data_IF_214033356727
#
_entry.id   IF_214033356727
#
_cell.length_a   1.000
_cell.length_b   1.000
_cell.length_c   1.000
_cell.angle_alpha   90.00
_cell.angle_beta   90.00
_cell.angle_gamma   90.00
#
_symmetry.space_group_name_H-M   'P 1'
#
loop_
_entity.id
_entity.type
_entity.pdbx_description
1 polymer ?
#
# COMPACT_ATOMS: atom_id res chain seq x y z
N UNK A 1 -51.10 -5.26 -22.08
CA UNK A 1 -50.30 -4.48 -20.93
C UNK A 1 -49.19 -5.32 -20.03
N UNK A 2 -48.19 -4.98 -20.58
CA UNK A 2 -46.91 -5.34 -19.65
C UNK A 2 -46.01 -4.16 -18.81
N UNK A 3 -46.75 -4.21 -18.21
CA UNK A 3 -46.06 -3.04 -16.87
C UNK A 3 -45.97 -3.28 -15.21
N UNK A 4 -45.86 -5.02 -15.32
CA UNK A 4 -45.50 -5.71 -13.45
C UNK A 4 -44.78 -6.92 -13.31
N UNK A 5 -43.56 -6.72 -13.72
CA UNK A 5 -42.33 -7.54 -14.27
C UNK A 5 -40.65 -6.93 -14.16
N UNK A 6 -40.66 -5.98 -13.42
CA UNK A 6 -39.57 -4.94 -13.64
C UNK A 6 -39.47 -4.51 -12.56
N UNK A 7 -39.72 -4.47 -11.38
CA UNK A 7 -39.44 -3.94 -9.58
C UNK A 7 -39.06 -5.07 -8.68
N UNK A 8 -38.78 -6.14 -8.75
CA UNK A 8 -38.42 -7.12 -7.95
C UNK A 8 -36.76 -7.80 -8.00
N UNK A 9 -35.74 -7.05 -8.38
CA UNK A 9 -34.68 -7.48 -8.64
C UNK A 9 -33.26 -6.37 -7.88
N UNK A 10 -33.85 -5.15 -6.92
CA UNK A 10 -33.03 -4.43 -6.69
C UNK A 10 -32.59 -4.52 -5.30
N UNK A 11 -32.64 -4.78 -4.51
CA UNK A 11 -33.77 -4.98 -3.52
C UNK A 11 -32.18 -5.65 -2.28
N UNK A 12 -31.20 -6.77 -3.17
CA UNK A 12 -31.03 -7.80 -2.44
C UNK A 12 -29.47 -7.83 -2.31
N UNK A 13 -28.94 -7.24 -3.46
CA UNK A 13 -27.55 -6.78 -3.22
C UNK A 13 -26.63 -5.94 -2.78
N UNK A 14 -27.76 -4.89 -1.54
CA UNK A 14 -27.46 -4.08 -1.11
C UNK A 14 -26.90 -4.47 0.67
N UNK A 15 -27.76 -5.49 0.95
CA UNK A 15 -27.72 -6.22 2.34
C UNK A 15 -26.56 -6.64 2.58
N UNK A 16 -26.20 -7.60 1.36
CA UNK A 16 -24.79 -8.48 2.00
C UNK A 16 -23.71 -7.78 1.81
N UNK A 17 -23.35 -6.75 0.57
CA UNK A 17 -21.95 -5.92 0.89
C UNK A 17 -22.19 -4.84 2.45
N UNK A 18 -22.87 -4.84 2.75
CA UNK A 18 -23.24 -3.73 4.26
C UNK A 18 -22.71 -4.93 5.84
N UNK A 19 -23.36 -5.90 5.36
CA UNK A 19 -23.37 -7.00 6.33
C UNK A 19 -21.92 -7.50 6.87
N UNK A 20 -21.29 -8.06 4.99
CA UNK A 20 -20.07 -8.04 5.10
C UNK A 20 -18.98 -6.99 5.25
N UNK A 21 -18.73 -5.94 5.26
CA UNK A 21 -18.24 -4.82 5.44
C UNK A 21 -18.19 -4.42 7.09
N UNK A 22 -19.70 -4.88 7.58
CA UNK A 22 -19.48 -5.22 9.28
C UNK A 22 -18.85 -5.89 9.44
N UNK A 23 -18.40 -7.25 9.25
CA UNK A 23 -17.62 -8.09 9.61
C UNK A 23 -16.13 -8.11 9.43
N UNK A 24 -16.06 -7.69 8.26
CA UNK A 24 -14.87 -7.11 7.90
C UNK A 24 -14.27 -6.46 8.87
N UNK A 25 -14.93 -5.26 9.94
CA UNK A 25 -14.51 -4.29 10.59
C UNK A 25 -14.71 -4.88 12.11
N UNK A 26 -15.08 -6.01 12.07
CA UNK A 26 -15.11 -6.63 13.24
C UNK A 26 -13.98 -7.85 13.37
N UNK A 27 -13.69 -8.23 12.56
CA UNK A 27 -12.58 -8.92 12.38
C UNK A 27 -11.01 -7.93 12.36
N UNK A 28 -10.72 -7.03 11.84
CA UNK A 28 -9.92 -6.30 11.29
C UNK A 28 -9.16 -6.04 12.77
N UNK A 29 -9.82 -5.44 14.00
CA UNK A 29 -9.43 -5.00 15.41
C UNK A 29 -8.93 -6.55 16.18
N UNK A 30 -9.23 -8.01 16.32
CA UNK A 30 -8.72 -8.43 16.27
C UNK A 30 -7.26 -9.50 15.84
N UNK A 31 -7.41 -8.91 14.34
CA UNK A 31 -6.40 -9.27 13.81
C UNK A 31 -5.01 -8.29 13.90
N UNK A 32 -5.65 -7.26 14.27
CA UNK A 32 -4.63 -5.93 14.32
C UNK A 32 -3.76 -6.36 16.12
N UNK A 33 -5.10 -6.87 16.65
CA UNK A 33 -4.41 -6.91 18.23
C UNK A 33 -3.07 -7.90 18.00
N UNK A 34 -3.05 -9.12 16.84
CA UNK A 34 -2.55 -10.16 17.08
C UNK A 34 -1.43 -9.48 16.21
N UNK A 35 -1.19 -8.41 15.23
CA UNK A 35 -0.26 -7.79 14.82
C UNK A 35 0.76 -7.12 15.92
N UNK A 36 0.03 -6.08 16.83
CA UNK A 36 0.09 -5.65 17.70
C UNK A 36 1.16 -6.75 18.76
N UNK A 37 0.24 -7.52 19.32
CA UNK A 37 0.96 -8.84 20.03
C UNK A 37 2.17 -9.23 19.62
N UNK A 38 2.63 -9.54 18.41
CA UNK A 38 3.82 -10.12 17.76
C UNK A 38 4.99 -9.29 17.17
N UNK A 39 4.50 -8.21 17.11
CA UNK A 39 5.20 -7.20 17.32
C UNK A 39 6.13 -6.93 18.44
N UNK A 40 5.63 -7.53 19.51
CA UNK A 40 6.21 -6.95 21.13
C UNK A 40 6.43 -8.15 22.01
N UNK A 41 6.37 -8.77 21.33
CA UNK A 41 6.76 -10.62 21.72
C UNK A 41 8.39 -10.81 21.33
N UNK A 42 9.05 -11.21 22.06
CA UNK A 42 10.22 -11.54 21.68
C UNK A 42 10.43 -12.77 21.64
N UNK A 43 11.95 -13.41 20.73
CA UNK A 43 11.54 -14.94 20.41
C UNK A 43 11.40 -15.48 18.87
N UNK A 44 10.79 -16.70 18.72
CA UNK A 44 10.74 -17.28 17.71
C UNK A 44 9.32 -16.50 16.78
N UNK A 45 8.74 -16.21 17.46
CA UNK A 45 7.28 -15.14 16.60
C UNK A 45 7.38 -14.03 16.17
N UNK A 46 8.26 -13.17 16.48
CA UNK A 46 8.77 -11.76 16.83
C UNK A 46 8.82 -11.16 15.20
N UNK A 47 8.65 -10.05 14.62
CA UNK A 47 8.09 -9.78 13.84
C UNK A 47 8.76 -8.14 13.90
N UNK A 48 9.61 -7.28 12.94
CA UNK A 48 9.87 -6.72 12.94
C UNK A 48 8.84 -5.91 12.30
N UNK A 49 8.61 -4.25 13.10
CA UNK A 49 7.69 -3.64 12.80
C UNK A 49 7.50 -3.09 11.17
N UNK A 50 8.71 -2.57 11.24
CA UNK A 50 8.93 -2.38 9.21
C UNK A 50 10.28 -2.56 9.22
N UNK A 51 10.69 -2.35 7.74
CA UNK A 51 12.21 -2.34 7.10
C UNK A 51 12.26 -1.89 6.23
N UNK A 52 13.62 -1.04 6.26
CA UNK A 52 14.16 -0.54 4.79
C UNK A 52 13.68 -1.53 4.10
N UNK A 53 13.37 -0.94 2.33
CA UNK A 53 13.76 -2.08 1.50
C UNK A 53 14.70 -0.99 0.34
N UNK A 54 14.62 -0.08 0.76
CA UNK A 54 15.79 0.69 -0.21
C UNK A 54 16.14 1.91 0.70
N UNK A 55 17.19 3.03 -0.39
CA UNK A 55 17.37 3.86 0.30
C UNK A 55 16.48 5.34 0.78
N UNK A 56 15.32 5.24 -0.27
CA UNK A 56 13.69 6.08 -0.23
C UNK A 56 12.89 5.24 0.70
N UNK A 57 12.68 4.12 0.48
CA UNK A 57 11.07 2.94 0.78
C UNK A 57 11.28 2.54 2.01
N UNK A 58 10.98 2.57 3.00
CA UNK A 58 10.21 1.62 4.18
C UNK A 58 8.60 0.80 4.13
N UNK A 59 8.90 -0.62 4.33
CA UNK A 59 7.75 -1.19 4.24
C UNK A 59 7.44 -1.44 5.52
N UNK A 60 5.89 -1.21 6.39
CA UNK A 60 5.92 -1.72 7.31
C UNK A 60 4.25 -1.81 7.93
N UNK A 61 4.20 -2.67 9.24
CA UNK A 61 2.83 -2.26 9.58
C UNK A 61 2.11 -0.57 10.23
N UNK A 62 1.01 -0.76 10.80
CA UNK A 62 0.44 0.57 10.85
C UNK A 62 1.48 1.88 12.03
N UNK A 63 2.06 2.51 11.25
CA UNK A 63 3.14 4.00 12.03
C UNK A 63 1.84 4.27 13.61
N UNK A 64 2.36 3.55 14.62
CA UNK A 64 1.85 4.16 15.89
C UNK A 64 2.29 5.63 16.11
N UNK A 65 1.38 6.86 16.97
CA UNK A 65 2.03 7.65 17.29
C UNK A 65 3.16 7.86 18.06
N UNK A 66 3.66 7.06 18.55
CA UNK A 66 5.15 6.52 19.68
C UNK A 66 6.13 6.59 18.36
N UNK A 67 5.81 5.69 17.40
CA UNK A 67 6.92 5.73 16.52
C UNK A 67 7.21 6.81 15.15
N UNK A 68 6.60 8.16 15.72
CA UNK A 68 6.62 9.35 14.83
C UNK A 68 7.84 10.04 15.09
N UNK A 69 8.38 10.01 16.06
CA UNK A 69 10.31 10.36 16.41
C UNK A 69 11.02 10.06 15.65
N UNK A 70 10.68 8.55 16.13
CA UNK A 70 11.64 7.51 15.07
C UNK A 70 11.66 7.44 13.49
N UNK A 71 10.53 8.00 13.13
CA UNK A 71 10.38 7.42 11.78
C UNK A 71 10.92 8.86 11.11
N UNK A 72 10.61 10.00 11.73
CA UNK A 72 10.89 11.45 11.29
C UNK A 72 12.35 11.92 11.60
N UNK A 73 13.65 11.66 12.84
CA UNK A 73 14.28 11.92 13.03
C UNK A 73 15.44 10.61 12.48
N UNK A 74 15.22 9.58 12.65
CA UNK A 74 16.55 8.44 12.31
C UNK A 74 15.64 7.75 10.93
N UNK A 75 14.63 7.41 10.27
CA UNK A 75 14.78 6.78 9.26
C UNK A 75 14.23 8.11 7.79
N UNK A 76 14.52 9.58 8.23
CA UNK A 76 14.58 11.06 7.41
C UNK A 76 12.83 10.24 6.41
N UNK A 77 12.05 10.22 7.28
CA UNK A 77 10.66 10.27 6.64
C UNK A 77 9.66 11.12 6.49
N UNK A 78 9.47 11.75 5.28
CA UNK A 78 8.41 13.02 4.96
C UNK A 78 7.43 13.02 4.24
N UNK A 79 7.17 11.17 3.58
CA UNK A 79 6.31 11.23 3.02
C UNK A 79 5.54 9.85 3.69
N UNK A 80 4.73 9.62 3.91
CA UNK A 80 3.64 8.75 4.59
C UNK A 80 2.52 8.45 3.29
N UNK A 81 2.44 6.69 2.72
CA UNK A 81 1.65 6.23 2.15
C UNK A 81 0.91 5.59 2.84
N UNK A 82 -0.64 5.70 3.59
CA UNK A 82 -1.37 4.90 3.80
C UNK A 82 -2.17 4.04 2.85
N UNK A 83 -2.06 2.69 2.80
CA UNK A 83 -2.99 1.95 2.01
C UNK A 83 -4.11 1.43 3.10
N UNK A 84 -4.92 2.18 3.85
CA UNK A 84 -5.98 1.19 4.36
C UNK A 84 -6.98 2.74 4.38
N UNK A 85 -8.12 2.07 4.91
CA UNK A 85 -9.39 2.94 5.30
C UNK A 85 -9.26 3.63 6.29
N UNK A 86 -9.70 4.71 6.35
CA UNK A 86 -9.92 6.13 7.23
C UNK A 86 -10.30 5.08 8.67
N UNK A 87 -11.23 4.43 8.76
CA UNK A 87 -11.62 3.73 10.45
C UNK A 87 -10.59 3.27 10.86
N UNK A 88 -9.54 1.84 10.04
CA UNK A 88 -8.32 1.58 10.36
C UNK A 88 -7.16 1.80 11.09
N UNK A 89 -7.27 3.46 10.58
CA UNK A 89 -6.09 4.52 11.07
C UNK A 89 -6.36 4.99 12.23
N UNK A 90 -7.81 5.45 12.58
CA UNK A 90 -8.33 6.45 13.51
C UNK A 90 -7.54 6.71 14.59
N UNK A 91 -7.68 5.48 15.78
CA UNK A 91 -7.38 5.43 16.63
C UNK A 91 -5.82 5.66 17.32
N UNK A 92 -5.13 5.13 16.56
CA UNK A 92 -3.60 4.25 16.81
C UNK A 92 -2.62 5.12 15.78
N UNK A 93 -2.64 5.99 14.51
CA UNK A 93 -2.27 6.42 13.48
C UNK A 93 -2.21 7.84 13.81
N UNK A 94 -1.36 8.46 13.36
CA UNK A 94 -1.39 9.88 13.33
C UNK A 94 -2.34 10.34 12.23
N UNK A 95 -3.21 11.31 12.48
CA UNK A 95 -3.58 12.09 11.19
C UNK A 95 -3.28 12.51 10.42
N UNK A 96 -4.01 13.10 8.66
CA UNK A 96 -3.06 13.70 8.40
C UNK A 96 -2.50 15.46 8.53
N UNK A 97 -3.31 16.01 9.95
CA UNK A 97 -2.88 16.84 10.34
C UNK A 97 -1.69 16.86 11.40
N UNK A 98 -1.73 16.02 12.37
CA UNK A 98 -0.74 15.21 12.57
C UNK A 98 0.82 15.34 11.78
N UNK A 99 0.84 14.32 10.96
CA UNK A 99 1.84 14.34 10.54
C UNK A 99 2.37 15.19 9.63
N UNK A 100 1.29 16.40 9.05
CA UNK A 100 1.45 17.74 8.78
C UNK A 100 2.73 18.39 9.74
N UNK A 101 1.93 18.55 11.10
CA UNK A 101 3.01 18.92 12.12
C UNK A 101 3.91 18.61 11.97
N UNK A 102 4.75 17.68 12.04
CA UNK A 102 5.63 17.10 11.70
C UNK A 102 7.01 16.98 11.03
N UNK A 103 5.86 17.84 9.88
CA UNK A 103 6.90 17.87 8.26
C UNK A 103 6.84 16.87 7.66
N UNK A 104 5.84 15.71 7.48
CA UNK A 104 5.48 14.57 6.67
C UNK A 104 4.33 14.58 6.37
N UNK A 105 4.22 14.61 4.87
CA UNK A 105 3.01 14.86 4.17
C UNK A 105 2.00 12.92 3.63
N UNK A 106 0.94 13.07 3.79
CA UNK A 106 0.43 11.89 4.03
C UNK A 106 -0.48 11.59 2.78
N UNK A 107 -0.05 10.64 1.64
CA UNK A 107 -0.98 10.02 0.91
C UNK A 107 -1.82 9.16 1.11
N UNK A 108 -3.10 9.37 1.17
CA UNK A 108 -3.66 8.10 1.68
C UNK A 108 -4.45 7.42 0.40
N UNK A 109 -4.32 6.03 0.30
CA UNK A 109 -5.08 5.30 -1.65
C UNK A 109 -5.67 4.25 -0.55
N UNK A 110 -7.27 4.98 -0.41
CA UNK A 110 -8.39 3.56 -0.17
C UNK A 110 -8.32 2.48 -1.04
N UNK A 111 -8.10 1.26 -1.13
CA UNK A 111 -8.43 -0.05 -1.97
C UNK A 111 -10.01 -0.36 -1.36
N UNK A 112 -11.27 -0.10 -1.96
CA UNK A 112 -12.58 -0.01 -1.67
C UNK A 112 -12.95 -1.43 -1.44
N UNK A 113 -11.79 -2.17 -2.55
CA UNK A 113 -12.46 -4.00 -2.33
C UNK A 113 -11.74 -5.00 -1.08
N UNK A 114 -12.91 -5.61 -0.53
CA UNK A 114 -12.32 -6.76 0.30
C UNK A 114 -10.95 -7.38 -0.07
N UNK A 115 -10.44 -7.48 -0.96
CA UNK A 115 -10.26 -8.40 -1.80
C UNK A 115 -8.71 -7.62 -1.10
N UNK A 116 -8.71 -6.31 -0.91
CA UNK A 116 -6.97 -5.42 -0.85
C UNK A 116 -6.45 -5.47 -2.26
N UNK A 117 -6.54 -5.29 -2.94
CA UNK A 117 -6.49 -4.86 -4.18
C UNK A 117 -6.34 -3.65 -4.97
N UNK A 118 -5.03 -2.74 -5.17
CA UNK A 118 -5.06 -1.17 -5.73
C UNK A 118 -5.16 -1.21 -7.22
N UNK A 119 -6.11 -0.57 -7.14
CA UNK A 119 -5.81 0.46 -8.97
C UNK A 119 -5.07 0.91 -9.11
N UNK A 120 -4.63 0.78 -11.04
CA UNK A 120 -3.62 1.08 -11.44
C UNK A 120 -3.64 2.13 -11.57
N UNK A 121 -4.43 2.85 -11.05
CA UNK A 121 -4.19 4.61 -10.73
C UNK A 121 -3.93 5.14 -9.59
N UNK A 122 -4.15 4.29 -8.48
CA UNK A 122 -3.47 4.52 -7.17
C UNK A 122 -2.44 3.88 -7.24
N UNK A 123 -1.99 2.95 -7.66
CA UNK A 123 -0.20 2.78 -8.06
C UNK A 123 0.37 3.52 -9.08
N UNK A 124 -0.02 4.20 -9.77
CA UNK A 124 0.82 5.67 -10.22
C UNK A 124 0.96 6.75 -9.26
N UNK A 125 -0.41 6.97 -8.69
CA UNK A 125 0.02 7.83 -8.06
C UNK A 125 0.83 7.44 -6.49
N UNK A 126 0.65 6.40 -6.20
CA UNK A 126 1.68 6.21 -5.10
C UNK A 126 3.04 6.07 -5.66
N UNK A 127 2.93 5.78 -6.51
CA UNK A 127 4.77 5.57 -7.50
C UNK A 127 5.13 7.36 -7.45
N UNK A 128 4.41 8.12 -8.10
CA UNK A 128 4.60 9.22 -8.55
C UNK A 128 5.78 9.63 -7.00
N UNK A 129 4.22 9.62 -5.46
CA UNK A 129 5.02 10.18 -4.42
C UNK A 129 6.11 9.79 -3.95
N UNK A 130 6.11 8.47 -3.67
CA UNK A 130 7.70 8.08 -3.64
C UNK A 130 8.45 8.45 -4.48
N UNK A 131 8.69 8.39 -5.89
CA UNK A 131 9.58 8.74 -6.60
C UNK A 131 10.04 10.87 -5.90
N UNK A 132 8.92 11.65 -6.04
CA UNK A 132 8.67 12.76 -5.63
C UNK A 132 9.95 12.73 -4.08
N UNK A 133 9.82 11.92 -3.50
CA UNK A 133 10.39 12.06 -2.00
C UNK A 133 11.99 11.12 -2.40
N UNK A 134 12.18 10.64 -2.99
CA UNK A 134 13.35 10.18 -3.68
C UNK A 134 14.18 11.23 -4.60
N UNK A 135 13.81 12.18 -5.30
CA UNK A 135 14.04 12.80 -5.48
C UNK A 135 14.89 14.30 -4.97
N UNK A 136 14.41 14.19 -3.47
CA UNK A 136 14.53 15.27 -2.17
C UNK A 136 15.48 14.95 -1.39
N UNK A 137 16.32 13.21 -1.97
CA UNK A 137 16.64 12.76 -0.61
C UNK A 137 16.40 12.39 0.50
N UNK A 138 14.69 11.95 0.67
CA UNK A 138 14.04 11.51 1.55
C UNK A 138 13.30 10.50 1.24
N UNK A 139 12.85 10.05 2.80
CA UNK A 139 12.11 9.00 2.85
C UNK A 139 10.56 8.85 2.70
N UNK A 140 10.50 7.47 2.57
CA UNK A 140 8.46 7.51 2.42
C UNK A 140 8.44 6.11 2.57
N UNK A 141 7.41 6.00 4.28
CA UNK A 141 7.22 4.54 4.76
C UNK A 141 5.95 4.52 4.08
N UNK A 142 5.52 3.34 3.36
CA UNK A 142 4.81 2.46 3.06
C UNK A 142 4.18 1.67 3.97
N UNK A 143 2.41 1.51 4.15
CA UNK A 143 2.01 0.42 5.05
C UNK A 143 0.41 0.57 4.61
N UNK A 144 0.41 -0.65 5.01
CA UNK A 144 -1.21 -0.98 5.23
C UNK A 144 -1.30 -1.92 7.17
N UNK A 145 -2.00 -2.75 7.32
CA UNK A 145 -2.22 -3.02 8.26
C UNK A 145 -1.14 -4.07 9.08
N UNK A 146 -0.65 -4.72 8.69
CA UNK A 146 0.70 -5.39 8.96
C UNK A 146 1.58 -5.46 7.79
N UNK A 147 1.92 -4.42 7.04
CA UNK A 147 2.93 -4.46 6.31
C UNK A 147 2.99 -6.10 5.61
N UNK A 148 2.36 -5.89 5.18
CA UNK A 148 1.97 -7.86 4.17
C UNK A 148 1.40 -7.65 2.38
N UNK A 149 0.70 -7.19 2.54
CA UNK A 149 0.08 -7.32 1.18
C UNK A 149 -0.28 -6.29 0.09
N UNK A 150 -1.47 -5.47 0.61
CA UNK A 150 -1.18 -4.15 0.12
C UNK A 150 -0.23 -3.20 -0.06
N UNK A 151 0.54 -3.24 0.99
CA UNK A 151 1.45 -2.34 0.99
C UNK A 151 2.52 -2.60 0.25
N UNK A 152 2.88 -4.12 0.69
CA UNK A 152 4.12 -4.67 -0.30
C UNK A 152 3.55 -5.07 -1.99
N UNK A 153 2.52 -4.51 -2.27
CA UNK A 153 1.64 -4.66 -3.51
C UNK A 153 2.64 -3.09 -4.46
N UNK A 154 1.93 -2.15 -3.54
CA UNK A 154 2.72 -0.52 -3.94
C UNK A 154 4.07 -0.43 -3.57
N UNK A 155 4.99 -1.13 -2.74
CA UNK A 155 6.06 -0.90 -2.65
C UNK A 155 6.85 -1.90 -4.11
N UNK A 156 6.26 -2.99 -4.23
CA UNK A 156 6.60 -3.94 -5.74
C UNK A 156 6.23 -2.80 -6.65
N UNK A 157 5.04 -2.44 -6.68
CA UNK A 157 5.06 -1.54 -7.81
C UNK A 157 6.18 0.00 -8.14
N UNK A 158 6.31 0.58 -7.15
CA UNK A 158 7.87 1.45 -7.23
C UNK A 158 9.12 0.85 -7.26
N UNK A 159 9.20 -0.24 -6.67
CA UNK A 159 10.72 -1.23 -7.17
C UNK A 159 10.71 -1.27 -8.83
N UNK A 160 9.54 -2.15 -9.46
CA UNK A 160 9.51 -2.07 -10.70
C UNK A 160 9.61 -0.57 -11.77
N UNK A 161 8.78 0.57 -11.11
CA UNK A 161 8.90 1.13 -11.96
C UNK A 161 10.64 2.23 -11.74
N UNK A 162 11.14 1.95 -10.70
CA UNK A 162 12.62 2.18 -10.29
C UNK A 162 14.01 1.74 -11.06
N UNK A 163 13.48 0.16 -10.97
CA UNK A 163 14.77 -0.73 -11.28
C UNK A 163 14.30 -1.21 -12.80
N UNK A 164 13.07 -1.08 -13.36
CA UNK A 164 12.54 -2.20 -14.77
C UNK A 164 13.02 -3.67 -14.22
N UNK A 165 12.08 -3.80 -13.19
CA UNK A 165 12.13 -5.41 -12.73
C UNK A 165 11.16 -6.08 -12.92
N UNK A 166 11.20 -6.99 -13.44
CA UNK A 166 9.48 -7.75 -13.64
C UNK A 166 8.84 -7.86 -12.18
N UNK A 167 7.63 -7.99 -11.94
CA UNK A 167 6.38 -7.95 -10.51
C UNK A 167 7.20 -8.93 -9.72
N UNK A 168 7.65 -10.67 -10.25
CA UNK A 168 8.18 -11.42 -9.74
C UNK A 168 9.57 -11.22 -9.00
N UNK A 169 10.42 -10.59 -9.42
CA UNK A 169 11.66 -9.92 -8.82
C UNK A 169 11.65 -8.61 -7.98
N UNK A 170 10.46 -7.80 -7.91
CA UNK A 170 10.32 -7.24 -7.19
C UNK A 170 9.68 -7.64 -5.56
N UNK A 171 8.77 -8.78 -5.83
CA UNK A 171 8.35 -9.31 -5.01
C UNK A 171 9.60 -10.04 -4.37
N UNK A 172 10.36 -10.90 -4.75
CA UNK A 172 11.21 -11.53 -4.62
C UNK A 172 12.79 -10.55 -3.66
N UNK A 173 12.72 -9.86 -4.20
CA UNK A 173 13.85 -9.16 -3.80
C UNK A 173 13.05 -8.42 -2.08
N UNK A 174 11.57 -8.02 -2.24
CA UNK A 174 11.06 -7.26 -1.09
C UNK A 174 10.65 -9.13 0.22
N UNK A 175 10.90 -9.78 -0.43
CA UNK A 175 10.75 -11.40 0.64
C UNK A 175 11.50 -11.18 1.27
N UNK A 176 12.93 -11.40 0.47
CA UNK A 176 13.91 -11.58 1.34
C UNK A 176 14.86 -10.80 2.29
N UNK A 177 14.00 -9.55 2.41
CA UNK A 177 14.26 -8.06 3.43
C UNK A 177 12.91 -8.51 4.23
N UNK A 178 11.63 -9.04 3.83
CA UNK A 178 10.63 -8.72 4.71
C UNK A 178 9.65 -10.15 4.46
N UNK A 179 10.43 -11.37 5.07
CA UNK A 179 9.91 -12.93 4.95
C UNK A 179 8.45 -13.34 5.23
N UNK A 180 7.61 -12.08 5.51
CA UNK A 180 6.22 -12.79 5.70
C UNK A 180 5.18 -12.01 4.76
N UNK A 181 5.87 -11.02 3.96
CA UNK A 181 5.18 -10.47 3.07
C UNK A 181 3.98 -11.51 2.33
N UNK A 182 3.21 -11.48 1.36
CA UNK A 182 2.28 -12.35 1.05
C UNK A 182 1.53 -11.62 -0.18
N UNK A 183 1.65 -11.85 -1.11
CA UNK A 183 1.34 -11.07 -2.45
C UNK A 183 0.16 -12.06 -3.00
N UNK A 184 -1.29 -11.72 -3.25
CA UNK A 184 -2.25 -12.74 -3.69
C UNK A 184 -1.89 -12.45 -5.13
N UNK A 185 -2.80 -13.76 -5.81
CA UNK A 185 -2.63 -13.52 -7.13
C UNK A 185 -3.20 -12.67 -7.81
N UNK A 186 -4.18 -11.81 -7.74
CA UNK A 186 -4.89 -10.86 -8.16
C UNK A 186 -4.23 -9.50 -8.32
N UNK A 187 -2.91 -9.11 -7.01
CA UNK A 187 -2.22 -8.47 -6.70
C UNK A 187 -0.83 -8.39 -7.60
N UNK A 188 -0.46 -9.56 -7.68
CA UNK A 188 0.63 -10.17 -8.83
C UNK A 188 -0.02 -10.01 -10.32
N UNK A 189 -1.15 -10.00 -10.90
CA UNK A 189 -1.71 -9.56 -11.66
C UNK A 189 -1.98 -8.01 -12.45
N UNK A 190 -2.19 -7.61 -10.95
CA UNK A 190 -2.26 -5.88 -11.35
C UNK A 190 -0.65 -5.17 -11.20
N UNK A 191 -0.05 -6.36 -10.98
CA UNK A 191 1.85 -5.66 -10.78
C UNK A 191 2.07 -6.02 -12.45
N UNK A 192 1.76 -6.77 -12.86
CA UNK A 192 2.22 -7.42 -14.35
C UNK A 192 1.46 -6.55 -15.39
N UNK A 193 -0.03 -6.04 -15.43
CA UNK A 193 -0.56 -5.03 -15.85
C UNK A 193 0.20 -3.55 -15.60
N UNK A 194 0.71 -2.99 -14.24
CA UNK A 194 1.48 -1.81 -14.34
C UNK A 194 3.03 -2.19 -14.71
N UNK A 195 3.39 -3.27 -14.98
CA UNK A 195 4.85 -3.57 -15.86
C UNK A 195 4.61 -3.35 -17.09
N UNK A 196 3.34 -3.82 -17.87
CA UNK A 196 3.32 -3.57 -18.98
C UNK A 196 3.16 -2.21 -19.51
N UNK A 197 2.72 -1.22 -19.16
CA UNK A 197 2.45 0.33 -18.65
C UNK A 197 3.67 1.07 -18.83
N UNK A 198 4.65 0.26 -17.58
CA UNK A 198 5.95 0.91 -18.06
C UNK A 198 6.71 0.61 -19.07
N UNK A 199 6.85 -0.29 -19.60
CA UNK A 199 7.72 -0.86 -20.34
C UNK A 199 7.31 -0.08 -22.12
N UNK A 200 6.06 -0.24 -21.53
CA UNK A 200 5.40 0.79 -23.15
C UNK A 200 5.38 2.28 -23.32
N UNK A 201 5.70 2.76 -21.56
CA UNK A 201 6.16 4.32 -22.20
C UNK A 201 7.47 4.41 -22.37
N UNK A 202 8.65 3.53 -21.52
CA UNK A 202 9.80 3.52 -21.78
C UNK A 202 10.09 3.53 -23.43
N UNK A 203 9.34 2.55 -24.12
CA UNK A 203 9.24 2.61 -25.16
C UNK A 203 9.01 3.85 -26.56
N UNK A 204 8.38 4.26 -25.88
CA UNK A 204 7.74 5.23 -26.61
C UNK A 204 8.24 6.97 -26.23
N UNK A 205 9.04 7.03 -25.03
CA UNK A 205 10.08 7.70 -24.96
C UNK A 205 11.77 7.92 -25.92
N UNK A 206 11.97 6.69 -25.85
CA UNK A 206 13.25 6.24 -26.28
C UNK A 206 12.81 6.68 -28.07
N UNK A 207 11.42 6.12 -28.61
CA UNK A 207 10.79 6.96 -29.83
C UNK A 207 10.64 7.80 -30.54
N UNK A 208 10.51 8.86 -29.31
CA UNK A 208 10.48 10.38 -29.05
C UNK A 208 11.93 11.03 -29.11
N UNK A 209 12.46 10.18 -28.58
CA UNK A 209 14.24 10.95 -28.30
C UNK A 209 15.21 10.51 -29.81
N UNK A 210 14.72 9.37 -30.52
CA UNK A 210 15.51 9.19 -31.68
C UNK A 210 14.98 10.00 -32.67
N UNK A 211 13.66 10.54 -33.13
CA UNK A 211 12.81 11.27 -33.85
C UNK A 211 13.41 12.61 -33.70
N UNK A 212 13.88 13.08 -32.46
CA UNK A 212 14.62 14.51 -32.82
C UNK A 212 16.17 14.91 -32.41
N UNK A 213 16.71 13.65 -33.07
CA UNK A 213 18.30 14.11 -33.32
C UNK A 213 18.18 13.48 -35.06
#
# INVERSE_FOLDING_TARGET
DGSLLRQAAWGGMASGTLLEAGLARVLFYPTLLYTLFRGKVSGWAHRDWYHRIDRTVLLGALPLRSMTRRLVEDENVRGVITMNEEYETRFLCNSAKEWRKVGVEQLRLSTIDMTGIPTLANLRKGVQFALKYQSLGQSVYVHCKAGRSRSATMVAAYLIQVYNWSPEEAVGAIAKIRSHIHIRPGQLEILKEFHKEIAARAAKDETHRTSQT
#
